data_IF_785688572345
#
_entry.id   IF_785688572345
#
_cell.length_a   1.000
_cell.length_b   1.000
_cell.length_c   1.000
_cell.angle_alpha   90.00
_cell.angle_beta   90.00
_cell.angle_gamma   90.00
#
_symmetry.space_group_name_H-M   'P 1'
#
loop_
_entity.id
_entity.type
_entity.pdbx_description
1 polymer ?
#
# COMPACT_ATOMS: atom_id res chain seq x y z
N UNK A 1 -2.63 21.22 3.55
CA UNK A 1 -4.31 20.92 2.70
C UNK A 1 -3.60 19.33 3.48
N UNK A 2 -5.62 19.13 3.42
CA UNK A 2 -6.28 17.55 4.11
C UNK A 2 -5.96 17.04 2.45
N UNK A 3 -5.42 16.15 2.42
CA UNK A 3 -5.86 14.67 1.47
C UNK A 3 -7.13 13.60 2.06
N UNK A 4 -8.24 13.78 1.27
CA UNK A 4 -9.25 12.67 1.79
C UNK A 4 -8.72 11.01 1.59
N UNK A 5 -7.95 10.66 2.42
CA UNK A 5 -8.20 9.21 2.65
C UNK A 5 -9.20 8.42 3.08
N UNK A 6 -9.45 7.52 2.65
CA UNK A 6 -10.83 6.95 3.30
C UNK A 6 -9.74 5.62 4.47
N UNK A 7 -10.48 5.51 5.52
CA UNK A 7 -9.98 4.55 6.74
C UNK A 7 -8.80 3.53 6.04
N UNK A 8 -9.33 2.74 5.06
CA UNK A 8 -8.53 1.84 4.61
C UNK A 8 -6.88 2.32 4.07
N UNK A 9 -7.21 2.92 3.45
CA UNK A 9 -6.56 4.38 2.58
C UNK A 9 -5.08 4.77 3.65
N UNK A 10 -5.58 4.92 4.41
CA UNK A 10 -5.04 5.55 5.77
C UNK A 10 -4.01 4.92 6.41
N UNK A 11 -5.11 3.58 6.90
CA UNK A 11 -3.74 2.38 7.48
C UNK A 11 -2.84 2.17 6.53
N UNK A 12 -2.96 1.47 5.20
CA UNK A 12 -2.02 1.18 4.51
C UNK A 12 -0.99 2.14 4.34
N UNK A 13 -1.12 3.45 4.60
CA UNK A 13 -0.07 4.40 3.85
C UNK A 13 0.57 4.66 5.61
N UNK A 14 -0.25 4.24 6.54
CA UNK A 14 0.59 4.84 8.19
C UNK A 14 1.32 2.98 8.22
N UNK A 15 0.75 1.88 7.79
CA UNK A 15 1.69 0.92 8.11
C UNK A 15 2.86 0.93 7.04
N UNK A 16 2.98 1.50 5.86
CA UNK A 16 4.20 1.21 4.87
C UNK A 16 5.26 2.66 5.73
N UNK A 17 4.51 3.69 6.19
CA UNK A 17 5.39 4.63 6.76
C UNK A 17 5.64 4.30 8.08
N UNK A 18 5.29 3.39 9.10
CA UNK A 18 6.02 3.04 9.81
C UNK A 18 6.79 2.08 9.60
N UNK A 19 7.48 1.92 8.91
CA UNK A 19 8.62 0.26 8.62
C UNK A 19 9.05 1.08 6.47
N UNK A 20 9.32 2.15 7.21
CA UNK A 20 9.68 3.19 5.11
C UNK A 20 10.97 2.03 4.83
N UNK A 21 11.54 1.06 4.89
CA UNK A 21 12.39 0.43 4.58
C UNK A 21 12.09 -0.98 3.97
N UNK A 22 10.56 -1.58 4.63
CA UNK A 22 10.55 -2.66 4.35
C UNK A 22 9.64 -2.99 3.40
N UNK A 23 9.57 -4.15 2.85
CA UNK A 23 9.20 -4.67 0.99
C UNK A 23 7.33 -5.63 1.84
N UNK A 24 6.50 -4.99 1.78
CA UNK A 24 5.31 -5.66 2.27
C UNK A 24 4.66 -6.11 0.52
N UNK A 25 4.52 -7.18 1.11
CA UNK A 25 3.74 -8.07 -0.10
C UNK A 25 2.17 -7.74 0.06
N UNK A 26 1.55 -8.23 -0.99
CA UNK A 26 0.23 -8.51 -1.30
C UNK A 26 -0.62 -8.86 -0.29
N UNK A 27 -0.46 -10.06 -0.34
CA UNK A 27 -0.42 -10.88 1.02
C UNK A 27 -0.25 -9.98 2.60
N UNK A 28 0.55 -9.64 2.57
CA UNK A 28 0.87 -8.95 4.14
C UNK A 28 0.48 -7.73 4.15
N UNK A 29 0.08 -7.09 3.13
CA UNK A 29 -0.51 -5.58 3.44
C UNK A 29 -2.17 -6.49 3.45
N UNK A 30 -2.86 -7.51 3.05
CA UNK A 30 -3.97 -7.69 2.91
C UNK A 30 -4.21 -8.11 4.33
N UNK A 31 -3.59 -8.92 4.73
CA UNK A 31 -4.01 -9.56 5.86
C UNK A 31 -3.83 -8.61 7.64
N UNK A 32 -2.59 -7.77 6.95
CA UNK A 32 -2.47 -6.24 8.35
C UNK A 32 -3.75 -5.58 8.47
N UNK A 33 -3.77 -5.39 7.44
CA UNK A 33 -5.13 -4.57 7.07
C UNK A 33 -6.39 -4.65 7.57
N UNK A 34 -6.93 -5.68 6.48
CA UNK A 34 -8.31 -6.74 6.20
C UNK A 34 -8.27 -7.14 7.70
N UNK A 35 -7.37 -7.88 7.75
CA UNK A 35 -7.26 -8.73 9.36
C UNK A 35 -8.21 -10.13 8.96
N UNK A 36 -8.15 -10.40 7.54
CA UNK A 36 -8.77 -11.56 6.75
C UNK A 36 -7.42 -12.69 5.93
N UNK A 37 -7.91 -13.66 5.92
CA UNK A 37 -7.24 -14.64 5.08
C UNK A 37 -7.13 -13.75 3.64
N UNK A 38 -5.85 -14.18 2.88
CA UNK A 38 -5.52 -13.80 1.95
C UNK A 38 -5.70 -14.86 1.05
N UNK A 39 -6.50 -14.34 -0.17
CA UNK A 39 -6.95 -15.21 -1.39
C UNK A 39 -6.56 -14.44 -2.62
N UNK A 40 -6.18 -15.59 -3.03
CA UNK A 40 -5.65 -15.06 -4.96
C UNK A 40 -6.93 -13.50 -5.51
N UNK A 41 -7.98 -13.68 -5.34
CA UNK A 41 -8.85 -12.49 -5.55
C UNK A 41 -8.50 -11.54 -4.91
N UNK A 42 -7.76 -11.48 -4.03
CA UNK A 42 -7.69 -10.07 -2.74
C UNK A 42 -6.48 -9.36 -3.28
N UNK A 43 -6.01 -9.97 -4.57
CA UNK A 43 -4.28 -9.19 -4.88
C UNK A 43 -5.36 -8.37 -5.47
N UNK A 44 -6.04 -8.17 -6.45
CA UNK A 44 -7.03 -6.40 -7.62
C UNK A 44 -7.30 -5.88 -6.02
N UNK A 45 -7.99 -6.25 -4.86
CA UNK A 45 -8.30 -5.48 -3.70
C UNK A 45 -6.83 -4.64 -3.55
N UNK A 46 -6.32 -5.08 -2.97
CA UNK A 46 -4.97 -4.38 -3.05
C UNK A 46 -4.28 -3.23 -3.97
N UNK A 47 -4.52 -4.13 -5.03
CA UNK A 47 -3.95 -3.03 -6.53
C UNK A 47 -4.90 -1.62 -6.38
N UNK A 48 -5.81 -2.08 -6.09
CA UNK A 48 -7.16 -0.71 -6.69
C UNK A 48 -6.91 -0.10 -4.81
N UNK A 49 -6.48 -0.18 -4.51
CA UNK A 49 -6.38 0.94 -3.15
C UNK A 49 -4.81 1.32 -3.54
N UNK A 50 -4.29 0.70 -3.46
CA UNK A 50 -2.59 1.40 -3.97
C UNK A 50 -3.08 2.32 -4.83
N UNK A 51 -3.51 2.20 -6.22
CA UNK A 51 -3.80 3.02 -7.03
C UNK A 51 -4.67 4.37 -6.91
N UNK A 52 -5.82 3.95 -5.92
CA UNK A 52 -6.43 5.18 -5.44
C UNK A 52 -5.66 6.15 -4.30
N UNK A 53 -4.97 5.71 -3.81
CA UNK A 53 -3.65 6.65 -2.88
C UNK A 53 -2.52 7.25 -3.68
N UNK A 54 -2.37 6.37 -4.66
CA UNK A 54 -1.44 7.07 -5.44
C UNK A 54 -2.05 8.59 -6.28
N UNK A 55 -3.28 8.52 -6.62
CA UNK A 55 -3.83 9.41 -7.17
C UNK A 55 -4.36 10.45 -6.26
N UNK A 56 -4.62 9.94 -5.08
CA UNK A 56 -4.74 11.14 -3.62
C UNK A 56 -3.52 11.50 -3.46
N UNK A 57 -1.93 10.92 -3.39
CA UNK A 57 -1.22 12.18 -2.84
C UNK A 57 0.02 11.69 -3.58
N UNK A 58 0.49 11.47 -4.47
CA UNK A 58 1.35 11.49 -5.53
C UNK A 58 1.29 10.15 -6.26
N UNK A 59 1.82 9.93 -7.70
CA UNK A 59 2.31 8.21 -7.78
C UNK A 59 3.61 7.32 -6.91
N UNK A 60 4.90 8.69 -6.48
CA UNK A 60 5.70 8.39 -5.71
C UNK A 60 6.01 7.93 -4.36
N UNK A 61 4.90 8.32 -3.70
CA UNK A 61 4.44 7.96 -2.52
C UNK A 61 4.91 6.79 -2.08
N UNK A 62 4.29 5.98 -2.96
CA UNK A 62 4.61 4.25 -2.76
C UNK A 62 4.78 3.85 -4.04
N UNK A 63 6.09 2.74 -3.88
CA UNK A 63 7.13 2.57 -4.61
C UNK A 63 6.51 0.97 -4.87
N UNK A 64 6.33 0.16 -6.19
CA UNK A 64 6.23 -0.75 -6.47
C UNK A 64 7.31 -1.74 -6.82
N UNK A 65 8.18 -2.40 -5.85
CA UNK A 65 9.02 -3.23 -6.07
C UNK A 65 8.91 -5.28 -6.91
N UNK A 66 8.97 -4.93 -8.02
CA UNK A 66 8.46 -6.15 -8.88
C UNK A 66 8.70 -7.25 -8.27
N UNK A 67 7.79 -8.12 -8.67
CA UNK A 67 8.11 -9.49 -8.02
C UNK A 67 7.59 -9.50 -6.57
N UNK A 68 7.59 -8.34 -5.72
CA UNK A 68 7.84 -8.35 -4.25
C UNK A 68 6.74 -8.13 -3.47
N UNK A 69 6.49 -6.90 -4.04
CA UNK A 69 5.57 -6.03 -3.28
C UNK A 69 5.58 -4.12 -3.26
N UNK A 70 5.49 -3.96 -2.09
CA UNK A 70 4.97 -2.75 -1.83
C UNK A 70 6.05 -2.15 -1.07
N UNK A 71 6.56 -0.69 -0.77
CA UNK A 71 7.05 -0.23 0.17
C UNK A 71 6.78 1.75 0.18
N UNK A 72 7.57 2.16 1.14
CA UNK A 72 7.27 3.69 1.07
C UNK A 72 7.86 4.15 0.65
N UNK A 73 7.11 4.77 -0.46
CA UNK A 73 8.45 6.00 -1.47
C UNK A 73 8.91 7.00 -0.82
N UNK A 74 9.97 7.97 -1.36
CA UNK A 74 10.20 7.52 -2.83
C UNK A 74 11.11 6.95 -3.54
N UNK A 75 11.38 5.95 -4.85
CA UNK A 75 12.30 5.47 -4.90
C UNK A 75 13.20 6.35 -4.93
N UNK A 76 14.48 5.63 -4.22
CA UNK A 76 15.84 6.13 -4.16
C UNK A 76 16.69 6.21 -5.50
N UNK A 77 17.08 6.68 -6.22
CA UNK A 77 18.11 7.30 -7.55
C UNK A 77 18.66 6.52 -7.39
#
# INVERSE_FOLDING_TARGET
REVPLTELEYRIVLLLASYPNKIFSAENLYESIWEEPYFYSCKNTVMVHIRNIRQKVGSGAICTVWGKGYRMGPSKP
#
